data_IF_339768743165
#
_entry.id   IF_339768743165
#
_cell.length_a   1.000
_cell.length_b   1.000
_cell.length_c   1.000
_cell.angle_alpha   90.00
_cell.angle_beta   90.00
_cell.angle_gamma   90.00
#
_symmetry.space_group_name_H-M   'P 1'
#
loop_
_entity.id
_entity.type
_entity.pdbx_description
1 polymer ?
#
# COMPACT_ATOMS: atom_id res chain seq x y z
N UNK A 1 45.73 -37.38 22.60
CA UNK A 1 45.10 -36.28 23.12
C UNK A 1 44.23 -36.43 24.28
N UNK A 2 43.55 -35.36 24.81
CA UNK A 2 42.62 -35.50 26.26
C UNK A 2 41.53 -35.54 25.65
N UNK A 3 40.74 -36.17 26.19
CA UNK A 3 39.30 -36.61 25.80
C UNK A 3 38.68 -35.42 25.44
N UNK A 4 38.36 -33.73 26.13
CA UNK A 4 38.35 -32.88 25.72
C UNK A 4 38.84 -32.33 24.20
N UNK A 5 40.01 -32.05 23.90
CA UNK A 5 40.36 -32.17 22.70
C UNK A 5 39.58 -33.21 21.67
N UNK A 6 39.76 -33.53 22.01
CA UNK A 6 38.73 -34.63 20.98
C UNK A 6 37.10 -34.78 20.61
N UNK A 7 36.81 -33.99 21.65
CA UNK A 7 35.54 -33.49 21.56
C UNK A 7 35.02 -32.05 20.83
N UNK A 8 36.49 -31.14 20.78
CA UNK A 8 36.51 -30.05 20.06
C UNK A 8 36.72 -30.54 18.67
N UNK A 9 36.66 -31.42 17.87
CA UNK A 9 36.92 -31.51 16.70
C UNK A 9 35.92 -31.54 16.16
N UNK A 10 36.42 -31.19 14.60
CA UNK A 10 35.25 -31.83 13.69
C UNK A 10 35.38 -33.19 13.07
N UNK A 11 34.53 -33.62 11.92
CA UNK A 11 34.86 -35.04 11.34
C UNK A 11 36.41 -35.52 10.68
N UNK A 12 36.55 -34.26 9.75
CA UNK A 12 37.70 -34.31 8.90
C UNK A 12 38.90 -34.72 9.62
N UNK A 13 39.33 -34.16 10.96
CA UNK A 13 40.44 -34.23 11.63
C UNK A 13 40.07 -35.75 12.55
N UNK A 14 38.79 -35.92 12.99
CA UNK A 14 39.00 -37.30 13.84
C UNK A 14 39.40 -38.49 12.91
N UNK A 15 38.69 -38.19 11.33
CA UNK A 15 38.97 -38.83 10.20
C UNK A 15 41.18 -39.16 10.45
N UNK A 16 41.51 -38.14 10.40
CA UNK A 16 42.42 -37.94 10.68
C UNK A 16 43.78 -38.14 11.37
N UNK A 17 43.33 -38.48 12.80
CA UNK A 17 43.44 -38.94 14.06
C UNK A 17 43.49 -40.24 14.28
N UNK A 18 42.37 -40.97 13.75
CA UNK A 18 42.12 -42.38 13.85
C UNK A 18 43.33 -43.11 12.55
N UNK A 19 43.47 -42.26 11.55
CA UNK A 19 44.88 -42.66 10.85
C UNK A 19 45.85 -42.81 11.53
N UNK A 20 46.32 -41.55 11.97
CA UNK A 20 47.20 -41.95 12.78
C UNK A 20 47.31 -42.82 14.26
N UNK A 21 46.55 -43.16 14.76
CA UNK A 21 46.27 -43.98 15.76
C UNK A 21 46.68 -45.36 15.20
N UNK A 22 45.69 -45.32 14.05
CA UNK A 22 46.11 -47.25 13.56
C UNK A 22 47.53 -47.00 13.03
N UNK A 23 48.61 -46.26 12.67
CA UNK A 23 49.83 -46.38 12.87
C UNK A 23 50.47 -46.66 13.79
N UNK A 24 50.50 -45.71 15.11
CA UNK A 24 51.11 -45.42 16.16
C UNK A 24 51.00 -47.13 16.92
N UNK A 25 49.79 -47.72 16.28
CA UNK A 25 49.41 -48.89 17.39
C UNK A 25 50.35 -50.06 16.72
N UNK A 26 51.05 -49.75 15.45
CA UNK A 26 51.95 -50.67 14.85
C UNK A 26 53.26 -51.03 15.42
N UNK A 27 53.49 -49.83 16.12
CA UNK A 27 55.22 -49.74 16.90
C UNK A 27 54.81 -49.49 18.75
N UNK A 28 53.29 -49.83 19.11
CA UNK A 28 53.00 -49.29 20.65
C UNK A 28 53.66 -50.41 21.42
N UNK A 29 54.10 -50.49 22.83
CA UNK A 29 54.07 -51.21 23.61
C UNK A 29 53.03 -51.09 24.71
N UNK A 30 52.59 -52.11 25.12
CA UNK A 30 51.63 -52.25 26.27
C UNK A 30 51.07 -51.38 26.98
N UNK A 31 51.71 -50.26 27.39
CA UNK A 31 50.90 -49.12 28.60
C UNK A 31 50.19 -48.20 27.72
N UNK A 32 51.02 -47.93 26.62
CA UNK A 32 50.61 -47.15 24.78
C UNK A 32 49.13 -47.49 24.37
N UNK A 33 49.10 -49.05 24.40
CA UNK A 33 48.22 -49.57 23.54
C UNK A 33 46.45 -49.65 24.17
N UNK A 34 46.86 -48.75 25.77
CA UNK A 34 45.39 -48.97 26.26
C UNK A 34 45.45 -47.57 26.19
N UNK A 35 46.32 -46.37 26.28
CA UNK A 35 45.41 -45.29 25.97
C UNK A 35 45.59 -45.26 24.49
N UNK A 36 45.96 -45.83 23.92
CA UNK A 36 45.58 -45.35 21.83
C UNK A 36 43.99 -46.06 22.05
N UNK A 37 43.83 -46.72 22.96
CA UNK A 37 42.56 -47.06 22.85
C UNK A 37 41.19 -46.54 23.77
N UNK A 38 41.82 -45.81 24.46
CA UNK A 38 41.24 -44.91 25.34
C UNK A 38 40.32 -43.63 23.96
N UNK A 39 41.78 -43.07 23.36
CA UNK A 39 41.58 -41.98 22.26
C UNK A 39 40.84 -42.51 21.36
N UNK A 40 40.79 -43.84 21.05
CA UNK A 40 39.83 -44.70 19.67
C UNK A 40 38.25 -44.53 19.94
N UNK A 41 38.04 -44.76 21.36
CA UNK A 41 36.52 -44.91 21.67
C UNK A 41 36.30 -43.85 21.82
N UNK A 42 36.54 -42.34 22.15
CA UNK A 42 36.56 -40.99 22.31
C UNK A 42 35.77 -40.82 21.25
N UNK A 43 36.64 -41.10 19.74
CA UNK A 43 37.02 -40.41 18.58
C UNK A 43 36.16 -41.25 17.76
N UNK A 44 35.76 -42.16 18.78
CA UNK A 44 33.89 -43.25 17.63
C UNK A 44 32.89 -42.69 18.34
N UNK A 45 32.56 -42.41 19.93
CA UNK A 45 31.95 -41.56 20.58
C UNK A 45 31.34 -39.94 19.42
N UNK A 46 32.71 -39.38 19.76
CA UNK A 46 32.54 -38.03 18.85
C UNK A 46 31.96 -38.22 17.80
N UNK A 47 32.53 -39.29 16.20
CA UNK A 47 31.93 -39.58 15.30
C UNK A 47 30.50 -39.99 15.16
N UNK A 48 29.91 -40.47 16.12
CA UNK A 48 28.19 -40.51 16.12
C UNK A 48 27.66 -39.59 16.85
N UNK A 49 28.38 -38.71 17.57
CA UNK A 49 27.38 -37.38 18.09
C UNK A 49 27.68 -37.22 16.57
N UNK A 50 28.32 -35.90 15.90
CA UNK A 50 28.31 -35.45 14.80
C UNK A 50 26.99 -36.11 14.18
N UNK A 51 27.29 -37.55 13.63
CA UNK A 51 26.09 -38.32 12.59
C UNK A 51 25.10 -38.03 12.79
N UNK A 52 25.01 -38.34 14.14
CA UNK A 52 23.16 -38.10 14.70
C UNK A 52 22.63 -37.15 14.85
N UNK A 53 23.61 -35.36 15.10
CA UNK A 53 23.14 -34.12 14.70
C UNK A 53 23.06 -33.82 13.25
N UNK A 54 23.70 -34.33 12.28
CA UNK A 54 23.69 -34.14 10.89
C UNK A 54 22.11 -35.16 10.42
N UNK A 55 21.89 -36.65 11.20
CA UNK A 55 20.60 -37.03 10.73
C UNK A 55 19.42 -36.51 11.26
N UNK A 56 19.27 -35.58 12.56
CA UNK A 56 18.73 -34.86 12.93
C UNK A 56 18.37 -33.93 12.23
N UNK A 57 19.34 -33.18 11.62
CA UNK A 57 18.99 -32.11 10.86
C UNK A 57 18.73 -32.46 9.45
N UNK A 58 18.97 -33.46 8.72
CA UNK A 58 18.55 -33.83 7.70
C UNK A 58 17.15 -34.37 7.91
N UNK A 59 16.44 -34.69 8.95
CA UNK A 59 15.16 -35.57 9.36
C UNK A 59 14.27 -34.02 9.73
N UNK A 60 15.07 -32.92 10.16
CA UNK A 60 14.15 -31.54 10.38
C UNK A 60 14.02 -30.60 9.02
N UNK A 61 14.87 -31.25 7.79
CA UNK A 61 14.79 -30.75 6.78
C UNK A 61 13.80 -31.21 5.50
N UNK A 62 13.74 -32.46 5.55
CA UNK A 62 13.03 -33.45 5.14
C UNK A 62 11.57 -33.24 5.46
N UNK A 63 11.49 -32.97 6.73
CA UNK A 63 10.30 -32.47 7.59
C UNK A 63 9.57 -31.00 6.82
N UNK A 64 10.10 -30.27 6.50
CA UNK A 64 10.64 -28.85 6.00
C UNK A 64 10.48 -29.05 4.60
N UNK A 65 10.87 -29.40 3.82
CA UNK A 65 10.71 -30.33 2.53
C UNK A 65 9.16 -30.93 2.22
N UNK A 66 8.92 -31.74 3.13
CA UNK A 66 7.22 -32.48 2.68
C UNK A 66 6.28 -31.55 3.42
N UNK A 67 6.20 -30.49 3.38
CA UNK A 67 5.38 -29.18 3.47
C UNK A 67 4.44 -29.49 5.45
N UNK A 68 5.40 -30.57 5.87
CA UNK A 68 4.67 -30.55 7.37
C UNK A 68 5.48 -28.96 8.33
N UNK A 69 6.85 -29.44 8.17
CA UNK A 69 7.55 -28.39 8.83
C UNK A 69 7.48 -26.66 9.14
N UNK A 70 7.05 -26.14 9.85
CA UNK A 70 6.99 -25.20 10.19
C UNK A 70 8.46 -24.38 9.95
N UNK A 71 8.62 -23.15 9.44
CA UNK A 71 9.71 -22.52 9.06
C UNK A 71 9.92 -21.16 10.13
N UNK A 72 11.17 -21.99 11.50
CA UNK A 72 11.31 -21.47 12.55
C UNK A 72 12.06 -19.82 12.28
N UNK A 73 12.27 -19.37 10.90
CA UNK A 73 12.71 -18.44 11.13
C UNK A 73 11.19 -17.73 10.62
N UNK A 74 11.00 -17.90 9.44
CA UNK A 74 9.43 -16.59 8.89
C UNK A 74 8.86 -16.58 10.10
N UNK A 75 8.58 -17.71 11.29
CA UNK A 75 7.73 -17.44 12.57
C UNK A 75 8.04 -16.34 13.45
N UNK A 76 9.42 -16.76 13.51
CA UNK A 76 9.41 -15.50 14.65
C UNK A 76 10.28 -14.02 13.87
N UNK A 77 10.23 -14.06 12.73
CA UNK A 77 9.73 -12.54 11.49
C UNK A 77 8.22 -12.28 11.74
N UNK A 78 6.95 -13.07 11.58
CA UNK A 78 6.03 -12.99 11.36
C UNK A 78 5.27 -12.51 12.80
N UNK A 79 6.37 -13.00 14.12
CA UNK A 79 5.71 -12.89 15.87
C UNK A 79 6.54 -12.16 15.67
N UNK A 80 7.67 -11.09 15.25
CA UNK A 80 8.18 -10.37 15.32
C UNK A 80 7.60 -8.46 15.01
N UNK A 81 7.38 -9.12 13.71
CA UNK A 81 5.79 -8.04 13.11
C UNK A 81 4.77 -7.99 13.38
N UNK A 82 4.23 -9.28 13.88
CA UNK A 82 2.85 -9.32 14.62
C UNK A 82 2.97 -8.27 15.87
N UNK A 83 4.11 -8.49 16.50
CA UNK A 83 4.48 -8.16 17.85
C UNK A 83 4.87 -6.25 17.69
N UNK A 84 5.27 -5.98 16.95
CA UNK A 84 5.61 -4.79 16.54
C UNK A 84 4.50 -4.03 16.10
N UNK A 85 3.46 -4.68 15.14
CA UNK A 85 2.26 -4.29 14.67
C UNK A 85 1.26 -3.56 16.30
N UNK A 86 0.99 -4.63 16.98
CA UNK A 86 0.03 -4.55 18.37
C UNK A 86 0.80 -3.64 19.19
N UNK A 87 2.16 -3.57 19.38
CA UNK A 87 2.74 -2.86 20.44
C UNK A 87 2.47 -1.20 19.70
N UNK A 88 2.56 -0.99 18.78
CA UNK A 88 1.94 0.21 17.48
C UNK A 88 0.64 0.86 17.66
N UNK A 89 0.04 -0.21 17.98
CA UNK A 89 -1.29 0.11 18.91
C UNK A 89 -2.10 0.27 19.85
N UNK A 90 -1.21 -0.08 20.51
CA UNK A 90 -1.26 0.40 22.57
C UNK A 90 -1.34 1.59 22.52
N UNK A 91 -1.91 1.79 23.66
CA UNK A 91 -2.08 3.40 23.99
C UNK A 91 -0.98 3.74 24.61
N UNK A 92 0.21 2.63 25.13
CA UNK A 92 1.23 3.18 25.91
C UNK A 92 2.80 3.34 24.69
N UNK A 93 2.53 3.00 23.42
CA UNK A 93 3.22 3.99 22.46
C UNK A 93 2.79 5.06 21.93
N UNK A 94 1.35 5.09 21.71
CA UNK A 94 0.33 6.57 21.74
C UNK A 94 1.04 7.39 22.07
N UNK A 95 1.12 7.40 23.77
CA UNK A 95 1.80 8.46 24.80
C UNK A 95 2.82 8.66 24.59
N UNK A 96 3.81 7.64 24.24
CA UNK A 96 5.28 7.78 24.19
C UNK A 96 5.57 8.75 23.11
N UNK A 97 5.00 8.66 21.76
CA UNK A 97 4.84 9.08 20.57
C UNK A 97 4.25 10.83 20.62
N UNK A 98 3.26 10.57 21.66
CA UNK A 98 3.13 11.96 21.27
C UNK A 98 3.77 13.15 22.22
N UNK A 99 4.33 12.38 23.50
CA UNK A 99 5.35 12.94 24.42
C UNK A 99 6.69 13.20 23.40
N UNK A 100 7.07 12.48 22.64
CA UNK A 100 8.29 12.47 21.28
C UNK A 100 7.93 13.81 20.41
N UNK A 101 6.47 13.60 20.29
CA UNK A 101 6.19 15.01 19.60
C UNK A 101 6.32 16.19 20.47
N UNK A 102 5.66 16.27 21.31
CA UNK A 102 5.78 17.54 22.28
C UNK A 102 7.53 17.63 22.63
N UNK A 103 8.46 16.83 22.61
CA UNK A 103 9.85 16.90 22.82
C UNK A 103 10.75 17.41 21.39
N UNK A 104 9.93 18.05 20.52
CA UNK A 104 10.42 18.64 19.58
C UNK A 104 10.86 17.32 18.77
N UNK A 105 10.17 16.12 18.58
CA UNK A 105 11.22 15.32 17.96
C UNK A 105 12.31 14.79 18.76
N UNK A 106 13.04 14.91 20.16
CA UNK A 106 14.05 14.74 20.30
C UNK A 106 13.97 13.53 21.30
N UNK A 107 14.79 12.37 20.96
CA UNK A 107 14.89 11.58 22.01
C UNK A 107 15.53 11.76 23.16
N UNK A 108 16.30 12.87 23.69
CA UNK A 108 16.78 12.75 25.11
C UNK A 108 15.33 13.56 25.90
N UNK A 109 14.52 14.22 25.58
CA UNK A 109 13.52 14.51 26.56
C UNK A 109 13.20 13.85 27.24
N UNK A 110 12.45 12.06 26.97
CA UNK A 110 11.76 11.53 26.71
C UNK A 110 12.13 10.17 28.10
N UNK A 111 11.72 9.81 28.72
CA UNK A 111 11.49 8.81 29.99
C UNK A 111 12.39 7.17 28.75
N UNK A 112 13.61 6.74 30.05
CA UNK A 112 14.31 5.60 28.99
C UNK A 112 13.30 4.62 28.88
N UNK A 113 12.03 4.12 29.08
CA UNK A 113 11.26 3.72 28.87
C UNK A 113 10.48 3.81 27.29
N UNK A 114 10.54 5.14 27.24
CA UNK A 114 9.35 5.42 26.45
C UNK A 114 10.41 5.44 25.30
N UNK A 115 11.38 6.13 25.10
CA UNK A 115 13.01 5.97 24.49
C UNK A 115 13.28 4.54 24.07
N UNK A 116 12.95 3.58 24.79
CA UNK A 116 13.25 2.36 24.62
C UNK A 116 11.92 1.52 23.79
N UNK A 117 11.03 2.21 23.60
CA UNK A 117 9.83 1.45 23.52
C UNK A 117 9.44 2.04 22.04
N UNK A 118 10.23 3.75 21.90
CA UNK A 118 9.68 4.12 20.04
C UNK A 118 11.16 3.58 19.65
N UNK A 119 12.77 3.25 20.21
CA UNK A 119 13.51 2.90 18.80
C UNK A 119 13.11 1.27 19.20
N UNK A 120 12.85 0.51 19.36
CA UNK A 120 12.71 -1.21 19.28
C UNK A 120 11.25 -1.34 18.21
N UNK A 121 10.65 -0.27 18.03
CA UNK A 121 9.73 -0.39 16.63
C UNK A 121 10.13 0.51 16.12
N UNK A 122 10.88 1.15 15.38
CA UNK A 122 11.39 2.24 14.68
C UNK A 122 11.42 1.11 13.30
N UNK A 123 11.17 1.58 12.39
CA UNK A 123 10.94 0.69 10.76
C UNK A 123 11.70 1.92 10.49
N UNK A 124 12.78 1.28 9.46
CA UNK A 124 14.29 1.78 8.99
C UNK A 124 15.12 2.60 9.17
N UNK A 125 15.28 3.05 10.55
CA UNK A 125 15.90 3.95 11.66
C UNK A 125 14.71 5.09 11.56
N UNK A 126 13.83 5.30 11.18
CA UNK A 126 12.81 6.41 11.35
C UNK A 126 11.48 5.53 12.96
N UNK A 127 11.17 6.59 13.81
CA UNK A 127 10.39 5.96 15.01
C UNK A 127 9.02 5.99 13.81
N UNK A 128 8.30 4.72 13.59
CA UNK A 128 6.97 4.08 13.44
C UNK A 128 5.91 5.19 14.13
N UNK A 129 5.00 5.74 12.83
CA UNK A 129 3.62 6.34 13.57
C UNK A 129 2.67 4.99 14.10
N UNK A 130 1.97 4.99 14.82
CA UNK A 130 1.16 4.53 15.62
C UNK A 130 -0.02 3.72 14.65
N UNK A 131 0.26 2.75 14.58
CA UNK A 131 -1.18 2.16 13.94
C UNK A 131 -2.22 2.73 13.76
N UNK A 132 -2.61 3.10 14.94
CA UNK A 132 -4.32 3.46 14.91
C UNK A 132 -4.39 5.01 14.08
N UNK A 133 -3.02 5.53 13.43
CA UNK A 133 -3.14 7.05 12.67
C UNK A 133 -3.50 5.48 11.07
N UNK A 134 -2.07 4.90 11.00
CA UNK A 134 -2.66 4.12 9.43
C UNK A 134 -3.77 3.76 8.98
N UNK A 135 -4.17 2.97 10.36
CA UNK A 135 -5.99 2.44 10.08
C UNK A 135 -6.43 3.48 9.57
N UNK A 136 -6.66 4.87 10.04
CA UNK A 136 -7.50 5.99 9.83
C UNK A 136 -7.59 6.49 8.43
N UNK A 137 -6.47 6.55 7.81
CA UNK A 137 -6.38 6.61 6.45
C UNK A 137 -6.59 5.99 5.59
N UNK A 138 -6.34 4.59 5.93
CA UNK A 138 -7.16 3.45 5.15
C UNK A 138 -8.89 4.11 5.08
N UNK A 139 -9.49 3.79 5.92
CA UNK A 139 -10.63 4.32 6.03
C UNK A 139 -11.46 5.45 5.58
N UNK A 140 -10.36 6.25 5.74
CA UNK A 140 -10.99 7.67 4.94
C UNK A 140 -11.20 7.39 3.46
N UNK A 141 -9.99 7.03 2.69
CA UNK A 141 -9.92 6.41 1.32
C UNK A 141 -11.33 5.40 0.76
N UNK A 142 -11.60 4.29 1.73
CA UNK A 142 -12.66 3.41 1.88
C UNK A 142 -13.97 4.47 2.06
N UNK A 143 -14.39 5.51 2.74
CA UNK A 143 -15.26 6.35 3.08
C UNK A 143 -15.25 7.68 1.72
N UNK A 144 -14.99 7.47 1.04
CA UNK A 144 -15.03 8.53 0.00
C UNK A 144 -15.52 8.33 -1.29
N UNK A 145 -16.82 8.16 -1.54
CA UNK A 145 -17.06 8.03 -2.38
C UNK A 145 -16.48 7.43 -4.04
N UNK A 146 -15.41 8.62 -4.47
CA UNK A 146 -14.83 8.74 -5.73
C UNK A 146 -13.76 7.41 -5.55
N UNK A 147 -13.06 7.87 -4.46
CA UNK A 147 -11.31 6.85 -4.60
C UNK A 147 -12.30 5.44 -4.41
N UNK A 148 -13.56 4.95 -3.76
CA UNK A 148 -13.97 4.01 -3.95
C UNK A 148 -14.08 2.92 -5.14
N UNK A 149 -14.09 3.66 -5.76
CA UNK A 149 -14.84 2.96 -7.64
C UNK A 149 -13.36 3.25 -8.44
N UNK A 150 -12.44 4.03 -7.47
CA UNK A 150 -11.19 4.26 -8.64
C UNK A 150 -10.12 3.03 -8.48
N UNK A 151 -9.16 2.36 -9.55
CA UNK A 151 -8.41 1.48 -9.64
C UNK A 151 -7.22 2.41 -8.98
N UNK A 152 -6.69 1.48 -7.61
CA UNK A 152 -5.58 2.05 -6.98
C UNK A 152 -4.28 0.95 -7.29
N UNK A 153 -3.29 1.61 -7.47
CA UNK A 153 -1.94 0.80 -7.82
C UNK A 153 -0.76 1.22 -7.11
N UNK A 154 -0.07 0.50 -6.80
CA UNK A 154 1.51 0.72 -6.19
C UNK A 154 2.72 0.66 -6.83
N UNK A 155 3.01 1.06 -7.89
CA UNK A 155 3.81 1.10 -8.53
C UNK A 155 5.03 2.08 -8.51
N UNK A 156 6.16 1.69 -8.28
CA UNK A 156 7.41 3.35 -7.35
C UNK A 156 7.70 3.97 -9.31
N UNK A 157 7.39 4.82 -9.23
CA UNK A 157 7.92 6.36 -9.97
C UNK A 157 6.48 6.27 -11.31
N UNK A 158 6.95 6.72 -12.47
CA UNK A 158 5.72 7.25 -13.38
C UNK A 158 5.42 5.74 -13.54
N UNK A 159 4.44 5.71 -13.92
CA UNK A 159 3.41 4.49 -14.62
C UNK A 159 2.96 4.77 -16.02
N UNK A 160 2.82 4.31 -17.35
CA UNK A 160 2.53 4.02 -18.18
C UNK A 160 1.69 3.13 -18.68
N UNK A 161 0.09 3.40 -18.96
CA UNK A 161 -0.85 2.57 -19.05
C UNK A 161 -1.36 2.44 -20.17
N UNK A 162 -1.38 1.10 -21.19
CA UNK A 162 -1.50 0.98 -22.34
C UNK A 162 -3.37 0.93 -22.50
N UNK A 163 -3.82 1.56 -23.61
CA UNK A 163 -5.50 1.66 -23.85
C UNK A 163 -5.33 1.70 -25.28
N UNK A 164 -6.15 0.26 -25.89
CA UNK A 164 -7.09 0.35 -27.21
C UNK A 164 -7.77 1.89 -27.24
N UNK A 165 -7.14 2.57 -28.64
CA UNK A 165 -7.73 3.40 -28.62
C UNK A 165 -8.62 3.56 -29.89
N UNK A 166 -8.52 2.85 -30.36
CA UNK A 166 -9.69 2.00 -31.92
C UNK A 166 -8.59 0.67 -32.32
N UNK A 167 -9.97 -0.27 -32.87
CA UNK A 167 -9.61 -1.55 -33.33
C UNK A 167 -10.89 -1.77 -34.25
N UNK A 168 -9.98 -2.68 -34.99
CA UNK A 168 -11.31 -3.06 -36.19
C UNK A 168 -12.10 -4.40 -35.56
N UNK A 169 -12.87 -4.65 -35.03
CA UNK A 169 -13.75 -5.82 -34.51
C UNK A 169 -13.63 -7.29 -35.68
N UNK A 170 -13.30 -8.59 -35.04
CA UNK A 170 -13.14 -9.65 -35.44
C UNK A 170 -14.41 -9.49 -36.76
N UNK A 171 -14.23 -10.29 -37.96
CA UNK A 171 -15.32 -10.61 -39.26
C UNK A 171 -15.36 -11.95 -38.95
N UNK A 172 -16.46 -12.21 -39.57
CA UNK A 172 -17.16 -13.95 -39.17
C UNK A 172 -16.25 -14.11 -40.98
N UNK A 173 -15.70 -15.03 -41.15
CA UNK A 173 -14.93 -15.36 -42.57
C UNK A 173 -15.79 -17.07 -42.93
N UNK A 174 -16.67 -16.56 -44.25
CA UNK A 174 -17.20 -18.41 -44.83
C UNK A 174 -15.80 -18.80 -45.06
N UNK A 175 -16.01 -20.56 -45.22
CA UNK A 175 -15.51 -21.47 -45.69
C UNK A 175 -15.20 -21.46 -47.50
N UNK A 176 -14.30 -20.84 -48.10
CA UNK A 176 -14.22 -21.04 -49.42
C UNK A 176 -13.86 -19.26 -49.66
N UNK A 177 -14.22 -18.10 -49.29
CA UNK A 177 -14.32 -16.84 -48.93
C UNK A 177 -13.06 -16.44 -49.58
N UNK A 178 -12.85 -14.71 -49.84
CA UNK A 178 -11.48 -14.36 -50.16
C UNK A 178 -10.92 -13.81 -48.67
N UNK A 179 -9.75 -13.83 -48.28
CA UNK A 179 -8.67 -13.49 -46.94
C UNK A 179 -9.19 -12.28 -46.52
N UNK A 180 -9.26 -12.62 -45.43
CA UNK A 180 -9.79 -11.73 -44.36
C UNK A 180 -8.94 -10.75 -44.37
N UNK A 181 -8.81 -9.48 -44.69
CA UNK A 181 -7.90 -8.09 -44.70
C UNK A 181 -7.75 -7.96 -43.36
N UNK A 182 -6.15 -7.32 -42.97
CA UNK A 182 -5.62 -7.33 -41.53
C UNK A 182 -6.38 -6.22 -40.75
N UNK A 183 -6.79 -6.42 -39.78
CA UNK A 183 -7.74 -5.82 -39.00
C UNK A 183 -6.72 -4.71 -38.42
N UNK A 184 -7.02 -3.47 -38.02
CA UNK A 184 -6.06 -2.44 -37.18
C UNK A 184 -6.15 -2.41 -35.83
N UNK A 185 -4.89 -2.18 -35.39
CA UNK A 185 -5.30 -1.98 -33.52
C UNK A 185 -3.80 -0.67 -33.18
N UNK A 186 -5.15 0.21 -33.04
CA UNK A 186 -4.09 1.30 -32.53
C UNK A 186 -4.29 1.22 -31.16
N UNK A 187 -3.10 1.15 -30.21
CA UNK A 187 -2.68 1.16 -28.97
C UNK A 187 -2.13 3.02 -28.29
N UNK A 188 -2.18 3.25 -27.63
CA UNK A 188 -2.11 4.94 -26.59
C UNK A 188 -1.90 4.34 -25.29
N UNK A 189 -0.91 5.20 -24.82
CA UNK A 189 -0.85 4.85 -23.29
C UNK A 189 -1.12 6.67 -23.04
N UNK A 190 -1.56 6.20 -21.20
CA UNK A 190 -1.89 7.15 -20.14
C UNK A 190 -0.62 7.12 -19.54
N UNK A 191 -0.40 8.63 -19.31
CA UNK A 191 1.03 8.86 -18.12
C UNK A 191 0.23 9.49 -16.94
N UNK A 192 0.68 8.14 -15.75
CA UNK A 192 -0.03 8.33 -14.21
C UNK A 192 1.26 9.17 -13.89
N UNK A 193 2.13 10.15 -13.91
CA UNK A 193 3.33 11.04 -13.02
C UNK A 193 2.48 11.51 -11.58
N UNK A 194 3.54 11.26 -10.68
CA UNK A 194 3.28 11.27 -9.55
C UNK A 194 3.05 12.57 -9.46
N UNK A 195 2.19 13.80 -8.65
CA UNK A 195 2.37 14.88 -7.80
C UNK A 195 1.97 14.60 -6.48
N UNK A 196 2.39 15.49 -5.48
CA UNK A 196 2.74 15.44 -4.13
C UNK A 196 1.16 16.47 -3.93
N UNK A 197 0.23 15.63 -3.24
CA UNK A 197 -0.84 16.24 -2.65
C UNK A 197 0.11 16.88 -0.67
N UNK A 198 -0.10 17.67 -0.60
CA UNK A 198 0.16 18.17 0.69
C UNK A 198 -1.04 19.36 1.38
N UNK A 199 -0.71 18.96 2.53
CA UNK A 199 -1.51 20.24 3.39
C UNK A 199 -0.59 20.25 4.35
N UNK A 200 -0.67 21.71 5.05
CA UNK A 200 0.42 22.07 6.33
C UNK A 200 -0.85 22.69 7.06
N UNK A 201 -0.63 21.98 8.13
CA UNK A 201 -1.48 23.10 9.92
C UNK A 201 -0.39 23.66 10.57
N UNK A 202 -0.84 25.01 11.04
CA UNK A 202 -0.01 25.29 12.48
C UNK A 202 -0.74 25.29 13.34
N UNK A 203 -0.11 25.23 14.39
CA UNK A 203 -0.81 24.69 15.77
C UNK A 203 0.17 25.58 16.90
N UNK A 204 -0.84 25.96 17.84
CA UNK A 204 0.54 26.59 19.09
C UNK A 204 0.88 25.30 20.06
N UNK A 205 2.07 25.39 20.23
CA UNK A 205 2.69 24.28 21.07
C UNK A 205 2.22 24.40 22.10
N UNK A 206 1.70 25.20 22.98
CA UNK A 206 0.81 24.93 24.27
C UNK A 206 -0.30 24.35 24.23
N UNK A 207 -1.18 24.43 22.72
CA UNK A 207 -2.33 23.57 22.46
C UNK A 207 -2.51 22.20 22.68
N UNK A 208 -1.05 21.77 21.98
CA UNK A 208 -0.48 20.90 21.52
C UNK A 208 -0.32 19.57 23.06
N UNK A 209 0.62 20.89 23.76
CA UNK A 209 1.39 20.48 25.58
C UNK A 209 -0.27 19.85 26.13
N UNK A 210 -1.70 20.70 25.89
CA UNK A 210 -2.92 20.76 26.89
C UNK A 210 -3.66 19.75 26.83
N UNK A 211 -3.91 19.60 25.34
CA UNK A 211 -4.56 18.28 24.70
C UNK A 211 -4.27 17.50 23.53
N UNK A 212 -4.53 16.09 24.30
CA UNK A 212 -3.62 14.80 23.23
C UNK A 212 -4.86 14.28 22.48
N UNK A 213 -6.13 14.70 22.88
CA UNK A 213 -7.23 14.66 21.39
C UNK A 213 -6.89 15.79 20.76
N UNK A 214 -6.67 16.22 20.81
CA UNK A 214 -6.37 17.63 19.73
C UNK A 214 -5.39 17.34 18.36
N UNK A 215 -4.39 16.13 18.83
CA UNK A 215 -3.32 15.94 18.06
C UNK A 215 -4.36 14.68 17.09
N UNK A 216 -5.19 13.73 17.40
CA UNK A 216 -5.79 13.15 17.00
C UNK A 216 -6.59 13.73 15.44
N UNK A 217 -7.64 15.14 16.28
CA UNK A 217 -8.30 15.99 15.38
C UNK A 217 -7.44 16.00 14.47
N UNK A 218 -5.97 16.70 14.81
CA UNK A 218 -5.45 17.39 13.69
C UNK A 218 -4.87 16.25 12.68
N UNK A 219 -5.04 15.08 12.97
CA UNK A 219 -4.66 13.71 11.79
C UNK A 219 -5.97 13.73 10.99
N UNK A 220 -7.44 13.79 11.90
CA UNK A 220 -8.13 13.22 10.96
C UNK A 220 -8.80 14.40 9.92
N UNK A 221 -8.40 15.86 10.40
CA UNK A 221 -8.41 17.11 9.41
C UNK A 221 -7.14 17.07 8.34
N UNK A 222 -6.18 16.89 8.58
CA UNK A 222 -5.36 16.58 7.32
C UNK A 222 -5.64 15.83 6.70
N UNK A 223 -6.16 14.54 7.28
CA UNK A 223 -6.69 12.95 6.15
C UNK A 223 -7.91 13.25 5.39
N UNK A 224 -8.50 14.00 5.94
CA UNK A 224 -9.77 14.62 5.02
C UNK A 224 -9.57 15.00 4.02
N UNK A 225 -9.46 16.14 4.31
CA UNK A 225 -8.49 16.97 2.95
C UNK A 225 -7.86 16.77 2.46
N UNK A 226 -6.55 15.73 2.42
CA UNK A 226 -5.41 15.13 1.76
C UNK A 226 -6.88 14.26 0.41
N UNK A 227 -7.33 13.50 1.22
CA UNK A 227 -8.54 12.61 0.53
C UNK A 227 -9.26 13.38 -0.23
N UNK A 228 -9.97 14.45 0.31
CA UNK A 228 -11.01 15.12 -0.84
C UNK A 228 -9.91 16.13 -2.16
N UNK A 229 -8.78 16.52 -1.75
CA UNK A 229 -7.78 16.89 -2.70
C UNK A 229 -7.78 15.46 -3.93
N UNK A 230 -7.53 14.62 -3.42
CA UNK A 230 -7.10 13.30 -4.24
C UNK A 230 -8.28 13.06 -5.29
N UNK A 231 -9.29 13.20 -4.41
CA UNK A 231 -10.96 12.60 -5.24
C UNK A 231 -11.45 13.60 -5.99
N UNK A 232 -11.09 15.48 -5.59
CA UNK A 232 -11.78 16.85 -6.58
C UNK A 232 -10.70 16.44 -8.19
N UNK A 233 -9.13 15.81 -7.60
CA UNK A 233 -7.98 16.05 -8.71
C UNK A 233 -8.59 14.76 -9.90
N UNK A 234 -9.37 13.71 -9.24
CA UNK A 234 -9.73 12.54 -10.26
C UNK A 234 -11.14 13.33 -11.10
N UNK A 235 -12.00 14.40 -10.57
CA UNK A 235 -13.20 15.04 -11.22
C UNK A 235 -12.36 15.93 -12.25
N UNK A 236 -11.35 16.77 -11.84
CA UNK A 236 -10.33 17.47 -13.00
C UNK A 236 -9.66 16.63 -13.89
N UNK A 237 -9.04 15.74 -13.97
CA UNK A 237 -8.88 15.05 -15.22
C UNK A 237 -9.58 14.18 -15.69
N UNK A 238 -10.60 13.60 -15.15
CA UNK A 238 -12.10 13.06 -16.42
C UNK A 238 -12.41 14.32 -17.25
N UNK A 239 -12.51 15.31 -16.36
CA UNK A 239 -13.18 16.86 -17.21
C UNK A 239 -12.08 17.02 -18.58
N UNK A 240 -10.59 16.79 -18.17
CA UNK A 240 -9.34 17.45 -19.27
C UNK A 240 -8.84 16.54 -19.83
N UNK A 241 -9.36 15.10 -19.70
CA UNK A 241 -9.05 14.26 -20.26
C UNK A 241 -9.47 14.40 -21.93
N UNK A 242 -8.66 13.93 -22.70
CA UNK A 242 -9.69 13.57 -24.43
C UNK A 242 -10.01 12.38 -24.78
N UNK A 243 -9.92 11.02 -23.69
CA UNK A 243 -10.87 10.32 -23.48
C UNK A 243 -12.38 10.20 -22.91
N UNK A 244 -12.51 11.73 -22.55
CA UNK A 244 -14.06 11.71 -22.07
C UNK A 244 -14.80 12.67 -23.12
N UNK A 245 -15.77 11.63 -23.62
CA UNK A 245 -16.53 12.27 -24.78
C UNK A 245 -17.40 13.61 -24.24
N UNK A 246 -17.85 14.33 -25.56
CA UNK A 246 -18.81 15.73 -24.99
C UNK A 246 -19.85 15.30 -25.26
N UNK A 247 -21.15 15.64 -24.73
CA UNK A 247 -22.53 15.68 -24.71
C UNK A 247 -23.17 17.38 -24.76
N UNK A 248 -23.97 17.42 -25.80
CA UNK A 248 -24.49 18.91 -26.06
C UNK A 248 -26.03 19.02 -25.73
N UNK A 249 -25.91 19.64 -24.32
CA UNK A 249 -27.01 19.80 -23.85
C UNK A 249 -28.40 20.71 -24.81
N UNK A 250 -29.21 19.98 -24.01
CA UNK A 250 -30.60 21.38 -25.19
C UNK A 250 -30.87 22.10 -24.65
N UNK A 251 -30.59 23.09 -23.39
CA UNK A 251 -30.73 23.65 -22.86
C UNK A 251 -29.40 24.43 -21.74
N UNK A 252 -29.53 25.27 -21.10
CA UNK A 252 -28.34 26.09 -20.18
C UNK A 252 -27.98 24.95 -18.82
N UNK A 253 -29.35 24.43 -18.45
CA UNK A 253 -29.18 23.22 -17.28
C UNK A 253 -29.17 21.82 -17.51
N UNK A 254 -28.63 20.86 -17.15
CA UNK A 254 -29.00 19.74 -17.47
C UNK A 254 -30.34 19.04 -16.79
N UNK A 255 -31.31 18.36 -18.09
CA UNK A 255 -32.39 17.52 -17.85
C UNK A 255 -32.29 16.11 -17.65
N UNK A 256 -32.85 15.27 -17.03
CA UNK A 256 -33.00 14.16 -17.32
C UNK A 256 -32.79 13.52 -18.97
N UNK A 257 -33.17 13.74 -19.75
CA UNK A 257 -33.29 13.80 -20.98
C UNK A 257 -31.65 13.70 -21.20
N UNK A 258 -30.88 14.66 -20.87
CA UNK A 258 -29.43 15.22 -21.10
C UNK A 258 -28.83 13.83 -20.52
N UNK A 259 -29.15 13.63 -18.82
CA UNK A 259 -28.60 12.61 -18.58
C UNK A 259 -28.45 11.10 -19.13
N UNK A 260 -29.65 10.87 -20.09
CA UNK A 260 -29.90 9.51 -20.02
C UNK A 260 -29.16 9.48 -21.61
N UNK A 261 -29.63 10.67 -22.77
CA UNK A 261 -28.85 10.89 -23.75
C UNK A 261 -26.75 10.72 -23.68
N UNK A 262 -26.53 11.21 -22.21
CA UNK A 262 -24.99 11.07 -22.36
C UNK A 262 -24.87 9.49 -21.73
N UNK A 263 -25.36 9.21 -20.85
CA UNK A 263 -25.42 7.57 -20.70
C UNK A 263 -25.64 6.82 -21.93
N UNK A 264 -25.81 7.28 -23.12
CA UNK A 264 -26.56 6.28 -24.34
C UNK A 264 -25.20 6.76 -25.62
N UNK A 265 -24.15 7.84 -25.14
CA UNK A 265 -22.64 7.83 -25.34
C UNK A 265 -21.58 7.02 -24.66
N UNK A 266 -22.03 6.30 -23.63
CA UNK A 266 -21.43 5.12 -22.98
C UNK A 266 -20.41 3.98 -23.73
N UNK A 267 -19.36 3.44 -23.70
CA UNK A 267 -19.02 2.54 -24.84
C UNK A 267 -19.74 1.15 -23.67
N UNK A 268 -19.74 0.14 -24.23
CA UNK A 268 -20.56 -0.97 -23.94
C UNK A 268 -19.77 -1.99 -22.42
N UNK A 269 -18.61 -1.08 -22.60
CA UNK A 269 -17.65 -1.61 -20.90
C UNK A 269 -18.31 -0.95 -19.74
N UNK A 270 -18.69 0.31 -20.21
CA UNK A 270 -19.44 1.00 -18.44
C UNK A 270 -19.86 0.45 -17.56
N UNK A 271 -19.91 -0.41 -16.99
CA UNK A 271 -20.39 -1.41 -15.71
C UNK A 271 -21.57 -0.80 -14.92
N UNK A 272 -21.05 0.33 -14.44
CA UNK A 272 -21.47 1.32 -13.33
C UNK A 272 -21.37 2.50 -13.49
N UNK A 273 -21.62 3.04 -14.31
CA UNK A 273 -22.24 4.38 -14.75
C UNK A 273 -22.94 4.93 -13.12
N UNK A 274 -22.31 6.12 -12.82
CA UNK A 274 -22.63 7.05 -11.74
C UNK A 274 -22.38 8.84 -12.31
N UNK A 275 -23.29 9.65 -11.35
CA UNK A 275 -23.51 10.90 -11.85
C UNK A 275 -22.92 11.69 -11.14
N UNK A 276 -21.90 12.57 -11.71
CA UNK A 276 -20.78 13.56 -10.63
C UNK A 276 -21.51 15.01 -11.24
N UNK A 277 -21.54 15.66 -10.21
CA UNK A 277 -22.39 16.95 -10.45
C UNK A 277 -21.87 17.69 -8.98
N UNK A 278 -22.98 18.64 -9.12
CA UNK A 278 -22.79 19.74 -8.05
C UNK A 278 -24.50 19.53 -6.97
N UNK A 279 -24.49 20.05 -6.13
CA UNK A 279 -25.48 20.13 -4.89
C UNK A 279 -26.49 20.59 -5.77
N UNK A 280 -25.97 22.22 -6.71
CA UNK A 280 -27.05 22.96 -6.95
C UNK A 280 -27.90 22.51 -8.36
N UNK A 281 -26.67 21.98 -9.17
CA UNK A 281 -27.08 21.43 -10.39
C UNK A 281 -28.36 20.07 -10.05
N UNK A 282 -27.80 19.37 -9.39
CA UNK A 282 -28.50 17.88 -8.96
C UNK A 282 -29.86 18.42 -8.57
N UNK A 283 -30.20 19.69 -7.43
CA UNK A 283 -31.52 20.22 -6.80
C UNK A 283 -32.58 20.95 -8.09
N UNK A 284 -31.46 21.31 -9.06
CA UNK A 284 -32.48 21.95 -10.57
C UNK A 284 -32.74 20.73 -11.05
N UNK A 285 -32.55 19.87 -11.61
CA UNK A 285 -32.82 18.70 -12.31
C UNK A 285 -33.54 17.93 -11.77
N UNK A 286 -33.97 17.92 -10.24
CA UNK A 286 -34.84 17.27 -9.56
C UNK A 286 -35.76 18.36 -9.55
N UNK A 287 -36.19 19.57 -9.15
CA UNK A 287 -37.04 20.50 -9.71
C UNK A 287 -37.78 20.82 -11.09
N UNK A 288 -36.77 20.26 -12.32
CA UNK A 288 -37.23 20.00 -13.36
C UNK A 288 -38.05 19.14 -13.73
N UNK A 289 -38.04 17.86 -12.83
CA UNK A 289 -38.10 16.53 -13.18
C UNK A 289 -39.84 16.68 -12.35
N UNK A 290 -40.11 17.26 -11.11
CA UNK A 290 -41.27 17.72 -10.67
C UNK A 290 -42.31 18.57 -11.26
N UNK A 291 -41.54 19.47 -11.36
CA UNK A 291 -42.60 20.49 -12.24
C UNK A 291 -43.22 20.01 -13.56
N UNK A 292 -42.34 19.13 -14.36
CA UNK A 292 -42.88 18.24 -15.31
C UNK A 292 -43.57 17.03 -14.78
N UNK A 293 -44.08 16.29 -13.61
CA UNK A 293 -44.54 15.54 -13.06
C UNK A 293 -43.90 14.24 -13.28
N UNK A 294 -42.90 14.30 -13.57
CA UNK A 294 -42.20 13.28 -13.72
C UNK A 294 -42.05 11.64 -12.95
N UNK A 295 -42.47 10.81 -13.10
CA UNK A 295 -43.03 9.50 -12.01
C UNK A 295 -41.66 8.50 -11.95
N UNK A 296 -40.32 8.82 -12.29
CA UNK A 296 -39.05 8.43 -12.54
C UNK A 296 -37.89 8.87 -11.44
N UNK A 297 -36.76 8.41 -11.08
CA UNK A 297 -36.04 8.63 -10.64
C UNK A 297 -35.26 9.49 -11.64
N UNK A 298 -34.84 11.14 -11.87
CA UNK A 298 -34.69 12.16 -12.40
C UNK A 298 -32.86 11.59 -12.96
N UNK A 299 -32.16 11.01 -12.07
CA UNK A 299 -30.79 10.28 -12.30
C UNK A 299 -30.70 8.81 -13.26
N UNK A 300 -32.37 8.10 -13.37
CA UNK A 300 -32.11 6.99 -13.90
C UNK A 300 -31.98 5.34 -13.06
N UNK A 301 -31.67 6.15 -12.15
CA UNK A 301 -31.10 4.94 -10.73
C UNK A 301 -30.03 4.85 -10.76
N UNK A 302 -29.05 5.76 -11.28
CA UNK A 302 -27.57 6.07 -10.96
C UNK A 302 -27.08 6.50 -9.53
N UNK A 303 -26.28 5.67 -9.29
CA UNK A 303 -25.33 7.08 -8.18
C UNK A 303 -25.37 8.28 -8.35
N UNK A 304 -25.87 9.12 -7.30
CA UNK A 304 -25.07 10.70 -7.50
C UNK A 304 -23.98 10.71 -6.85
N UNK A 305 -22.60 11.51 -7.23
CA UNK A 305 -21.67 11.83 -6.24
C UNK A 305 -21.72 13.14 -6.33
N UNK A 306 -21.51 14.03 -5.54
CA UNK A 306 -21.31 15.46 -5.28
C UNK A 306 -19.63 15.69 -5.59
N UNK A 307 -19.44 16.89 -6.29
CA UNK A 307 -18.54 17.75 -6.11
C UNK A 307 -18.31 19.69 -6.06
N UNK A 308 -17.72 19.79 -6.11
CA UNK A 308 -17.68 21.15 -6.11
C UNK A 308 -17.34 22.06 -7.66
N UNK A 309 -18.45 22.99 -7.74
CA UNK A 309 -17.89 23.35 -9.25
C UNK A 309 -16.95 24.03 -9.73
N UNK A 310 -15.92 24.35 -8.84
CA UNK A 310 -14.74 24.38 -9.32
C UNK A 310 -13.78 23.77 -9.87
N UNK A 311 -14.16 22.28 -9.58
CA UNK A 311 -13.57 20.80 -9.99
C UNK A 311 -14.54 20.54 -11.75
N UNK A 312 -15.50 20.91 -11.83
CA UNK A 312 -16.11 20.28 -13.03
C UNK A 312 -15.73 21.26 -14.31
N UNK A 313 -15.08 22.78 -13.43
CA UNK A 313 -14.76 23.40 -14.79
C UNK A 313 -16.17 24.21 -15.42
N UNK A 314 -15.96 24.29 -16.94
CA UNK A 314 -17.18 24.87 -17.72
C UNK A 314 -18.14 23.85 -17.33
N UNK A 315 -18.31 22.33 -17.15
CA UNK A 315 -19.16 20.91 -17.12
C UNK A 315 -19.98 21.78 -16.34
N UNK A 316 -21.18 21.20 -16.51
CA UNK A 316 -22.15 21.24 -15.07
C UNK A 316 -22.37 19.82 -14.40
N UNK A 317 -22.41 18.51 -15.48
CA UNK A 317 -22.55 17.33 -14.91
C UNK A 317 -21.58 16.13 -15.51
N UNK A 318 -21.17 15.10 -15.35
CA UNK A 318 -20.39 14.19 -15.83
C UNK A 318 -21.23 13.09 -15.59
N UNK A 319 -21.49 11.79 -16.76
CA UNK A 319 -21.58 10.51 -16.50
C UNK A 319 -20.97 9.90 -16.73
N UNK A 320 -20.06 9.06 -15.96
CA UNK A 320 -19.73 7.75 -16.50
C UNK A 320 -18.89 6.45 -15.09
N UNK A 321 -18.12 5.68 -15.46
CA UNK A 321 -18.04 4.75 -14.65
C UNK A 321 -16.06 4.96 -14.47
N UNK A 322 -15.85 5.09 -12.78
CA UNK A 322 -14.83 5.68 -12.43
C UNK A 322 -13.87 4.50 -12.38
N UNK A 323 -14.09 3.68 -12.57
CA UNK A 323 -12.84 2.12 -12.38
C UNK A 323 -12.87 2.01 -14.08
N UNK A 324 -13.07 3.49 -14.77
CA UNK A 324 -12.21 4.09 -15.94
C UNK A 324 -10.85 5.01 -15.41
N UNK A 325 -10.78 5.34 -14.18
CA UNK A 325 -9.62 6.53 -13.74
C UNK A 325 -8.92 5.44 -13.17
N UNK A 326 -7.32 5.48 -13.19
CA UNK A 326 -6.23 4.82 -12.40
C UNK A 326 -5.44 5.62 -11.59
N UNK A 327 -5.19 5.77 -10.05
CA UNK A 327 -4.56 6.33 -8.80
C UNK A 327 -3.26 5.66 -9.01
N UNK A 328 -2.14 5.91 -9.40
CA UNK A 328 -1.03 5.53 -8.42
C UNK A 328 -0.33 6.08 -7.47
N UNK A 329 -0.03 4.91 -6.21
CA UNK A 329 0.41 5.29 -5.50
C UNK A 329 1.57 4.98 -4.96
N UNK A 330 2.82 5.82 -5.76
CA UNK A 330 4.32 5.15 -5.69
C UNK A 330 5.26 4.78 -4.58
N UNK A 331 4.63 5.50 -3.44
CA UNK A 331 5.17 5.42 -1.91
C UNK A 331 3.89 4.85 -1.02
N UNK A 332 2.86 4.30 -1.26
CA UNK A 332 2.00 3.86 -0.34
C UNK A 332 0.85 4.82 -0.67
N UNK A 333 -0.51 4.19 -0.39
CA UNK A 333 -1.64 5.07 -0.11
C UNK A 333 -1.64 6.08 1.44
N UNK A 334 -0.84 5.77 2.13
CA UNK A 334 -0.88 6.45 3.47
C UNK A 334 -0.06 7.80 3.29
N UNK A 335 -0.83 8.78 4.03
CA UNK A 335 -0.28 9.84 4.32
C UNK A 335 1.01 10.06 5.03
N UNK A 336 2.13 11.14 4.94
CA UNK A 336 3.63 10.86 5.55
C UNK A 336 3.22 12.44 5.84
N UNK A 337 2.97 12.50 7.34
CA UNK A 337 3.46 13.27 8.50
C UNK A 337 5.10 14.08 8.60
N UNK A 338 4.82 14.97 8.86
CA UNK A 338 6.26 15.77 8.80
C UNK A 338 5.40 16.58 10.05
N UNK A 339 6.56 17.11 11.34
CA UNK A 339 6.47 18.14 12.26
C UNK A 339 8.03 18.84 11.58
N UNK A 340 7.49 20.49 12.03
CA UNK A 340 8.47 21.58 11.71
C UNK A 340 8.17 22.26 12.80
N UNK A 341 9.16 21.89 14.06
CA UNK A 341 9.18 22.85 15.01
C UNK A 341 9.82 24.22 14.60
N UNK A 342 10.98 24.03 14.29
CA UNK A 342 12.10 24.87 13.99
C UNK A 342 11.84 26.02 13.06
N UNK A 343 10.87 26.15 12.07
CA UNK A 343 10.63 27.64 10.88
C UNK A 343 9.76 28.33 11.76
N UNK A 344 9.43 28.47 12.91
CA UNK A 344 8.20 29.09 13.80
C UNK A 344 8.55 29.23 14.83
N UNK A 345 9.99 28.49 15.81
CA UNK A 345 10.03 28.68 16.82
C UNK A 345 10.01 30.09 17.85
N UNK A 346 10.11 31.17 17.28
CA UNK A 346 10.17 32.41 17.33
C UNK A 346 8.43 32.89 17.81
N UNK A 347 7.85 31.86 17.40
CA UNK A 347 6.32 32.15 17.83
C UNK A 347 5.52 31.60 18.37
N UNK A 348 6.00 30.19 18.94
CA UNK A 348 5.61 29.45 19.70
C UNK A 348 4.32 28.44 18.86
N UNK A 349 5.05 28.08 17.69
CA UNK A 349 4.08 26.98 16.49
C UNK A 349 4.84 26.11 15.54
N UNK A 350 4.05 25.28 15.84
CA UNK A 350 4.62 23.78 15.14
C UNK A 350 3.83 23.74 13.99
N UNK A 351 4.02 23.30 12.99
CA UNK A 351 3.63 23.09 11.82
C UNK A 351 3.68 21.61 11.10
N UNK A 352 2.47 20.86 10.97
CA UNK A 352 2.28 19.56 10.68
C UNK A 352 2.19 19.70 9.50
N UNK A 353 2.83 18.49 8.65
CA UNK A 353 2.58 18.69 7.42
C UNK A 353 2.26 17.31 6.79
N UNK A 354 1.11 17.21 6.56
CA UNK A 354 0.55 15.69 5.47
C UNK A 354 0.88 16.18 4.15
N UNK A 355 1.81 14.74 3.64
CA UNK A 355 1.88 14.56 2.26
C UNK A 355 2.03 13.68 1.83
N UNK A 356 1.02 13.37 0.70
CA UNK A 356 1.12 12.17 -0.46
C UNK A 356 1.46 12.48 -1.70
N UNK A 357 1.92 11.15 -2.39
CA UNK A 357 2.04 10.97 -3.74
C UNK A 357 1.44 10.28 -4.65
N UNK A 358 0.26 10.98 -5.17
CA UNK A 358 -0.07 9.97 -6.20
C UNK A 358 -0.40 10.71 -7.45
N UNK A 359 -0.12 9.98 -8.58
CA UNK A 359 -0.24 9.98 -9.95
C UNK A 359 -2.07 9.61 -10.21
N UNK A 360 -2.85 10.02 -11.12
CA UNK A 360 -3.83 9.92 -11.71
C UNK A 360 -3.59 10.47 -13.69
N UNK A 361 -4.75 9.40 -14.01
CA UNK A 361 -5.30 9.88 -15.23
C UNK A 361 -6.32 8.26 -15.62
N UNK A 362 -7.01 8.84 -16.80
CA UNK A 362 -8.27 8.44 -17.37
C UNK A 362 -7.17 7.02 -17.93
N UNK A 363 -7.48 6.12 -18.08
CA UNK A 363 -6.46 5.07 -18.57
C UNK A 363 -7.68 4.21 -19.56
N UNK A 364 -8.63 4.51 -19.71
CA UNK A 364 -10.14 3.83 -21.05
C UNK A 364 -10.96 4.77 -21.02
N UNK A 365 -11.15 4.16 -22.43
CA UNK A 365 -11.90 5.06 -23.58
C UNK A 365 -13.18 5.02 -23.45
N UNK A 366 -14.17 6.05 -23.75
CA UNK A 366 -15.67 5.86 -23.99
C UNK A 366 -16.10 5.39 -22.07
N UNK A 367 -15.41 5.21 -21.07
CA UNK A 367 -16.20 5.37 -20.06
C UNK A 367 -16.43 6.56 -19.50
N UNK A 368 -16.01 8.11 -19.96
CA UNK A 368 -16.90 8.92 -19.44
C UNK A 368 -17.49 10.22 -20.72
N UNK A 369 -18.60 10.67 -20.26
CA UNK A 369 -19.48 11.80 -21.15
C UNK A 369 -19.65 12.91 -19.96
N UNK A 370 -18.68 14.20 -20.48
CA UNK A 370 -19.40 15.30 -20.00
C UNK A 370 -20.06 16.37 -20.24
N UNK A 371 -21.27 17.19 -20.07
CA UNK A 371 -21.98 18.09 -20.97
C UNK A 371 -21.63 19.57 -19.68
#
# INVERSE_FOLDING_TARGET
MTREEILALDMADLEKRSLEIAEEVKTADSESLDTLSEELDAIEERKATIKAEADEKRAAMEEVLSGKGEKIEEKQEERKTMNSIEIRASKEYRDAFAEYLKANCSMDALREEQRALLTENAENGTIAVPTGVEERIHTAWENDEIMQMVIKTYFKGNLKVGYEASATGAVFHAEGGEAVAPQNLVINYAELIPEMAKKVVEVSDEVLASNDAMLDYLYDELEYHIVKLVANKVVQKIVASSLTASYTMAGTDPTTADIVGAEGLLGGEASNPVVITTRATAAKIKQAALAAQFGYDPFDGMRVVYTDASFLGTKKLIVGDLSGVQANFPEGDDAKFKFDDLSKADEDIVRIIGRLYVGLDVVAPGKFVAM
#
